data_IF_659100754904
#
_entry.id   IF_659100754904
#
_cell.length_a   1.000
_cell.length_b   1.000
_cell.length_c   1.000
_cell.angle_alpha   90.00
_cell.angle_beta   90.00
_cell.angle_gamma   90.00
#
_symmetry.space_group_name_H-M   'P 1'
#
loop_
_entity.id
_entity.type
_entity.pdbx_description
1 polymer ?
#
# COMPACT_ATOMS: atom_id res chain seq x y z
N UNK A 1 -24.29 -22.31 -44.14
CA UNK A 1 -24.18 -20.52 -44.68
C UNK A 1 -25.86 -20.31 -43.49
N UNK A 2 -25.92 -19.89 -42.57
CA UNK A 2 -26.38 -19.53 -41.82
C UNK A 2 -25.72 -18.59 -40.54
N UNK A 3 -25.82 -17.32 -40.71
CA UNK A 3 -25.43 -16.32 -39.58
C UNK A 3 -26.56 -15.90 -38.59
N UNK A 4 -26.26 -16.10 -37.37
CA UNK A 4 -27.37 -15.30 -36.42
C UNK A 4 -27.03 -14.55 -35.93
N UNK A 5 -28.00 -13.21 -35.89
CA UNK A 5 -28.35 -11.61 -35.83
C UNK A 5 -27.99 -11.63 -34.47
N UNK A 6 -26.82 -10.64 -33.68
CA UNK A 6 -26.49 -10.51 -33.06
C UNK A 6 -27.74 -8.93 -32.39
N UNK A 7 -28.43 -9.24 -31.10
CA UNK A 7 -29.72 -8.85 -30.41
C UNK A 7 -28.80 -7.50 -29.39
N UNK A 8 -28.59 -6.21 -29.42
CA UNK A 8 -27.55 -5.08 -28.70
C UNK A 8 -28.43 -4.95 -28.40
N UNK A 9 -28.96 -5.18 -27.04
CA UNK A 9 -29.39 -4.48 -25.66
C UNK A 9 -29.04 -3.64 -25.10
N UNK A 10 -29.69 -2.54 -25.30
CA UNK A 10 -28.72 -1.23 -24.80
C UNK A 10 -29.25 -0.87 -23.52
N UNK A 11 -28.77 -0.82 -22.16
CA UNK A 11 -29.50 -1.06 -20.66
C UNK A 11 -29.14 1.03 -20.81
N UNK A 12 -29.95 1.54 -20.85
CA UNK A 12 -30.00 3.14 -19.64
C UNK A 12 -29.98 3.48 -18.62
N UNK A 13 -29.01 3.23 -17.85
CA UNK A 13 -28.89 3.35 -16.31
C UNK A 13 -28.89 5.14 -16.00
N UNK A 14 -30.17 5.42 -14.91
CA UNK A 14 -30.63 6.85 -14.80
C UNK A 14 -29.34 6.95 -13.66
N UNK A 15 -28.80 8.20 -13.60
CA UNK A 15 -28.31 9.27 -12.67
C UNK A 15 -29.15 9.61 -11.73
N UNK A 16 -29.04 9.53 -10.11
CA UNK A 16 -30.00 10.24 -9.10
C UNK A 16 -29.06 10.93 -8.75
N UNK A 17 -29.07 12.01 -8.62
CA UNK A 17 -28.19 13.20 -7.90
C UNK A 17 -28.54 13.40 -6.76
N UNK A 18 -27.78 13.22 -5.55
CA UNK A 18 -28.61 13.41 -4.30
C UNK A 18 -27.64 14.66 -3.80
N UNK A 19 -27.97 16.03 -3.57
CA UNK A 19 -28.08 16.97 -2.60
C UNK A 19 -27.86 17.04 -1.40
N UNK A 20 -27.00 16.86 -0.83
CA UNK A 20 -27.54 17.29 0.43
C UNK A 20 -26.68 18.56 1.46
N UNK A 21 -27.64 19.57 1.14
CA UNK A 21 -27.22 21.14 1.96
C UNK A 21 -27.30 20.98 3.29
N UNK A 22 -26.35 21.01 3.86
CA UNK A 22 -26.43 20.90 5.94
C UNK A 22 -25.77 22.26 6.63
N UNK A 23 -26.61 23.24 6.26
CA UNK A 23 -26.02 24.67 7.07
C UNK A 23 -26.00 24.40 8.36
N UNK A 24 -25.35 24.87 9.47
CA UNK A 24 -25.41 24.90 10.79
C UNK A 24 -24.32 26.01 11.33
N UNK A 25 -24.84 27.23 11.57
CA UNK A 25 -24.05 28.03 11.84
C UNK A 25 -24.60 28.51 13.56
N UNK A 26 -23.57 28.72 14.37
CA UNK A 26 -23.98 28.82 15.58
C UNK A 26 -22.59 29.86 16.43
N UNK A 27 -22.94 30.90 16.30
CA UNK A 27 -22.69 32.14 16.95
C UNK A 27 -22.42 32.40 18.44
N UNK A 28 -21.17 33.01 18.63
CA UNK A 28 -21.38 33.59 19.90
C UNK A 28 -21.26 33.26 21.28
N UNK A 29 -20.30 33.77 22.07
CA UNK A 29 -20.23 35.07 23.02
C UNK A 29 -18.87 35.08 23.34
N UNK A 30 -18.67 36.42 23.33
CA UNK A 30 -17.40 37.34 24.09
C UNK A 30 -17.34 37.51 25.45
N UNK A 31 -16.28 37.57 26.28
CA UNK A 31 -16.27 38.01 27.19
C UNK A 31 -14.52 38.41 27.62
N UNK A 32 -14.13 39.29 27.21
CA UNK A 32 -12.73 40.70 27.66
C UNK A 32 -12.53 39.77 29.32
N UNK A 33 -10.69 39.98 29.06
CA UNK A 33 -9.90 40.58 30.43
C UNK A 33 -8.94 40.88 29.70
N UNK A 34 -8.12 41.69 29.81
CA UNK A 34 -6.51 41.93 29.90
C UNK A 34 -5.65 41.27 30.96
N UNK A 35 -4.69 40.91 30.70
CA UNK A 35 -3.48 41.35 31.42
C UNK A 35 -2.02 40.85 30.67
N UNK A 36 -1.50 41.41 30.38
CA UNK A 36 0.30 42.11 30.55
C UNK A 36 1.21 40.64 30.29
N UNK A 37 1.82 41.15 29.08
CA UNK A 37 3.21 40.83 28.71
C UNK A 37 4.19 40.87 30.27
N UNK A 38 5.33 40.01 30.43
CA UNK A 38 6.50 39.87 29.05
C UNK A 38 7.11 38.45 29.20
N UNK A 39 8.32 38.30 28.38
CA UNK A 39 9.34 37.92 28.11
C UNK A 39 9.22 36.51 27.10
N UNK A 40 10.03 36.38 26.25
CA UNK A 40 10.63 35.60 25.48
C UNK A 40 11.36 34.66 26.10
N UNK A 41 11.03 33.34 25.96
CA UNK A 41 11.56 32.16 25.91
C UNK A 41 11.88 31.30 24.27
N UNK A 42 12.75 31.60 23.64
CA UNK A 42 12.66 30.82 22.46
C UNK A 42 12.62 29.60 22.67
N UNK A 43 11.59 29.01 22.01
CA UNK A 43 11.16 27.75 21.69
C UNK A 43 12.08 27.48 20.77
N UNK A 44 13.21 26.47 21.11
CA UNK A 44 14.05 26.10 19.85
C UNK A 44 12.77 24.80 19.68
N UNK A 45 12.49 25.08 18.47
CA UNK A 45 11.83 23.81 18.11
C UNK A 45 12.87 22.45 17.62
N UNK A 46 12.73 21.81 18.27
CA UNK A 46 13.89 20.82 18.05
C UNK A 46 12.25 19.79 17.49
N UNK A 47 12.34 19.71 16.00
CA UNK A 47 12.00 18.73 14.94
C UNK A 47 12.83 17.72 15.34
N UNK A 48 12.30 17.45 16.28
CA UNK A 48 12.38 15.86 17.10
C UNK A 48 11.43 15.00 15.87
N UNK A 49 11.68 14.43 14.96
CA UNK A 49 10.81 12.96 13.98
C UNK A 49 11.36 12.30 15.07
N UNK A 50 11.01 11.63 16.10
CA UNK A 50 10.43 10.49 16.68
C UNK A 50 10.26 9.59 15.84
N UNK A 51 10.78 8.75 14.71
CA UNK A 51 10.47 7.86 14.14
C UNK A 51 11.07 7.19 15.15
N UNK A 52 10.10 5.60 15.70
CA UNK A 52 10.99 4.92 16.47
C UNK A 52 12.15 4.15 15.83
N UNK A 53 13.02 3.92 16.94
CA UNK A 53 14.55 3.57 15.80
C UNK A 53 14.25 2.05 15.59
N UNK A 54 13.10 1.56 15.63
CA UNK A 54 12.54 0.12 15.79
C UNK A 54 12.42 -0.46 13.48
N UNK A 55 12.48 0.78 13.34
CA UNK A 55 11.29 0.96 12.17
C UNK A 55 12.77 0.86 11.00
N UNK A 56 14.24 1.20 11.60
CA UNK A 56 14.96 1.07 10.75
C UNK A 56 15.91 0.17 9.99
N UNK A 57 15.42 -0.28 8.90
CA UNK A 57 16.21 -1.30 8.22
C UNK A 57 15.07 -2.81 7.94
N UNK A 58 13.75 -2.72 8.19
CA UNK A 58 12.66 -3.83 7.89
C UNK A 58 12.58 -4.47 6.61
N UNK A 59 13.43 -3.65 5.59
CA UNK A 59 13.75 -4.09 4.00
C UNK A 59 15.30 -4.26 4.14
N UNK A 60 15.80 -5.48 4.04
CA UNK A 60 17.21 -5.67 4.33
C UNK A 60 17.37 -6.78 2.53
N UNK A 61 16.30 -6.47 1.58
CA UNK A 61 16.05 -6.94 0.47
C UNK A 61 17.28 -6.47 -0.12
N UNK A 62 18.40 -7.54 -0.67
CA UNK A 62 19.27 -6.76 -1.78
C UNK A 62 18.93 -6.68 -3.33
N UNK A 63 18.11 -5.77 -3.51
CA UNK A 63 17.37 -5.11 -4.71
C UNK A 63 18.33 -5.86 -6.02
N UNK A 64 19.90 -5.35 -6.29
CA UNK A 64 21.07 -5.05 -7.09
C UNK A 64 21.18 -6.75 -7.29
N UNK A 65 21.28 -7.78 -6.31
CA UNK A 65 21.93 -9.17 -6.61
C UNK A 65 20.71 -10.32 -7.38
N UNK A 66 18.90 -9.78 -7.38
CA UNK A 66 18.14 -10.22 -7.91
C UNK A 66 18.64 -10.32 -9.43
N UNK A 67 18.58 -11.68 -9.42
CA UNK A 67 19.36 -12.42 -11.24
C UNK A 67 18.00 -13.33 -11.52
N UNK A 68 17.00 -13.18 -11.23
CA UNK A 68 16.16 -14.64 -12.05
C UNK A 68 15.57 -14.06 -13.34
N UNK A 69 15.34 -14.81 -14.12
CA UNK A 69 15.37 -14.52 -15.47
C UNK A 69 13.94 -14.53 -15.62
N UNK A 70 12.71 -14.68 -14.82
CA UNK A 70 11.09 -13.75 -14.83
C UNK A 70 11.28 -12.45 -14.26
N UNK A 71 12.36 -11.82 -13.56
CA UNK A 71 11.55 -10.67 -13.11
C UNK A 71 12.51 -9.56 -13.97
N UNK A 72 11.71 -8.74 -14.70
CA UNK A 72 12.04 -7.49 -14.93
C UNK A 72 12.29 -6.53 -13.77
N UNK A 73 13.04 -5.67 -14.10
CA UNK A 73 13.23 -4.22 -13.91
C UNK A 73 11.97 -3.60 -12.97
N UNK A 74 10.72 -3.69 -14.13
CA UNK A 74 9.85 -3.12 -14.01
C UNK A 74 8.98 -4.01 -12.88
N UNK A 75 9.20 -5.05 -12.46
CA UNK A 75 8.97 -5.29 -11.38
C UNK A 75 9.34 -5.40 -10.52
N UNK A 76 10.30 -5.49 -10.18
CA UNK A 76 11.45 -5.14 -9.00
C UNK A 76 11.07 -3.35 -8.37
N UNK A 77 10.81 -2.80 -9.00
CA UNK A 77 10.43 -1.26 -9.05
C UNK A 77 8.89 -1.17 -8.30
N UNK A 78 8.03 -1.91 -9.09
CA UNK A 78 6.41 -2.25 -7.98
C UNK A 78 6.98 -2.94 -6.91
N UNK A 79 7.54 -3.66 -6.45
CA UNK A 79 7.95 -4.61 -5.51
C UNK A 79 8.46 -3.76 -4.61
N UNK A 80 9.57 -3.13 -4.92
CA UNK A 80 9.89 -1.93 -3.92
C UNK A 80 9.26 -0.91 -3.36
N UNK A 81 8.28 -0.67 -4.27
CA UNK A 81 7.10 0.45 -3.81
C UNK A 81 6.40 -0.39 -2.99
N UNK A 82 5.66 -1.39 -3.32
CA UNK A 82 4.72 -1.63 -1.77
C UNK A 82 5.73 -2.25 -0.77
N UNK A 83 6.88 -3.02 -1.43
CA UNK A 83 7.95 -3.12 0.25
C UNK A 83 8.38 -1.87 1.35
N UNK A 84 8.16 -0.89 0.71
CA UNK A 84 8.65 0.58 0.68
C UNK A 84 7.39 1.10 2.18
N UNK A 85 6.59 1.07 1.21
CA UNK A 85 4.87 1.17 1.73
C UNK A 85 4.66 0.19 3.29
N UNK A 86 4.55 -0.76 2.84
CA UNK A 86 4.33 -1.74 4.01
C UNK A 86 4.96 -1.37 5.36
N UNK A 87 6.74 -1.47 5.28
CA UNK A 87 7.59 -1.25 5.99
C UNK A 87 7.83 0.39 6.54
N UNK A 88 6.89 1.40 5.76
CA UNK A 88 6.41 2.67 6.23
C UNK A 88 5.25 2.94 7.21
N UNK A 89 4.63 1.36 6.91
CA UNK A 89 3.08 1.95 7.54
C UNK A 89 2.33 2.76 6.38
N UNK A 90 2.29 2.90 5.63
CA UNK A 90 1.55 3.73 4.42
C UNK A 90 0.96 3.19 3.51
N UNK A 91 -0.71 2.93 4.16
CA UNK A 91 -1.25 2.55 3.30
C UNK A 91 -1.83 3.24 2.12
N UNK A 92 -2.21 4.49 1.81
CA UNK A 92 -2.32 4.97 0.42
C UNK A 92 -0.89 4.69 -0.04
N UNK A 93 0.39 4.57 -0.05
CA UNK A 93 1.36 4.60 -0.50
C UNK A 93 1.44 3.10 -1.06
N UNK A 94 0.70 1.89 -0.34
CA UNK A 94 0.93 0.68 -0.30
C UNK A 94 -0.38 0.09 -1.60
N UNK A 95 -1.76 1.09 -0.75
CA UNK A 95 -2.64 0.78 -2.39
C UNK A 95 -2.39 1.23 -3.73
N UNK A 96 -1.47 2.55 -3.74
CA UNK A 96 -1.20 3.04 -4.94
C UNK A 96 0.23 2.13 -6.21
N UNK A 97 0.99 1.49 -4.97
CA UNK A 97 1.58 0.58 -5.47
C UNK A 97 0.94 -1.00 -5.87
N UNK A 98 -0.05 -1.20 -5.89
CA UNK A 98 -1.08 -2.02 -6.12
C UNK A 98 -1.53 -2.64 -7.16
N UNK A 99 -2.12 -2.84 -7.68
CA UNK A 99 -2.83 -2.87 -9.26
C UNK A 99 -4.33 -2.01 -8.89
N UNK A 100 -5.15 -1.43 -10.17
CA UNK A 100 -6.82 -1.04 -9.34
C UNK A 100 -7.37 -1.73 -8.88
N UNK A 101 -7.42 -3.09 -9.24
CA UNK A 101 -8.93 -3.66 -8.49
C UNK A 101 -8.62 -4.48 -7.73
N UNK A 102 -7.25 -4.64 -7.03
CA UNK A 102 -6.90 -4.94 -5.48
C UNK A 102 -7.28 -4.72 -4.30
N UNK A 103 -7.43 -3.52 -4.15
CA UNK A 103 -8.27 -2.34 -3.12
C UNK A 103 -8.15 -2.35 -1.30
N UNK A 104 -8.42 -2.68 -0.51
CA UNK A 104 -8.13 -3.25 0.67
C UNK A 104 -8.01 -4.38 0.94
N UNK A 105 -8.23 -5.45 0.25
CA UNK A 105 -7.96 -7.05 0.60
C UNK A 105 -6.77 -7.86 1.11
N UNK A 106 -5.51 -6.82 0.93
CA UNK A 106 -4.52 -6.76 1.72
C UNK A 106 -3.89 -5.70 3.36
N UNK A 107 -5.01 -5.29 3.66
CA UNK A 107 -4.42 -4.54 4.58
C UNK A 107 -4.25 -5.22 5.91
N UNK A 108 -4.80 -6.18 5.89
CA UNK A 108 -4.42 -7.50 7.51
C UNK A 108 -3.27 -7.56 7.40
N UNK A 109 -2.14 -7.23 6.38
CA UNK A 109 -0.40 -7.63 6.62
C UNK A 109 0.03 -6.44 7.32
N UNK A 110 -0.54 -5.47 7.67
CA UNK A 110 -0.35 -4.20 8.61
C UNK A 110 -0.34 -4.35 9.82
N UNK A 111 -0.80 -5.51 10.24
CA UNK A 111 -1.41 -5.88 11.40
C UNK A 111 -0.14 -6.80 12.20
N UNK A 112 0.49 -7.62 11.27
CA UNK A 112 1.88 -8.17 11.78
C UNK A 112 3.53 -7.33 11.30
N UNK A 113 4.01 -6.90 11.82
CA UNK A 113 5.54 -6.00 11.45
C UNK A 113 6.00 -7.16 10.95
N UNK A 114 6.79 -7.33 10.40
CA UNK A 114 7.64 -8.11 9.40
C UNK A 114 9.25 -7.43 8.88
N UNK A 115 10.17 -7.74 8.68
CA UNK A 115 11.58 -8.10 8.54
C UNK A 115 11.88 -8.30 7.08
N UNK A 116 11.91 -7.70 5.87
CA UNK A 116 11.87 -8.34 4.92
C UNK A 116 13.36 -8.72 4.71
N UNK A 117 13.52 -10.20 4.20
CA UNK A 117 14.84 -10.30 4.20
C UNK A 117 15.71 -10.58 2.78
N UNK A 118 15.03 -11.48 2.15
CA UNK A 118 15.31 -11.59 0.44
C UNK A 118 13.63 -11.96 -0.72
N UNK A 119 14.51 -12.47 -1.34
CA UNK A 119 13.60 -12.71 -2.64
C UNK A 119 13.98 -14.35 -3.06
N UNK A 120 12.63 -15.30 -2.81
CA UNK A 120 13.02 -16.72 -3.54
C UNK A 120 12.86 -16.72 -5.08
N UNK A 121 13.25 -18.16 -5.61
CA UNK A 121 12.97 -18.61 -7.09
C UNK A 121 11.66 -17.97 -7.67
N UNK A 122 11.71 -16.77 -8.49
CA UNK A 122 10.09 -16.47 -9.48
C UNK A 122 9.89 -17.90 -10.29
N UNK A 123 8.12 -17.91 -9.95
CA UNK A 123 7.23 -19.16 -10.86
C UNK A 123 6.61 -18.05 -12.01
N UNK A 124 6.08 -18.76 -13.12
CA UNK A 124 5.46 -18.50 -14.17
C UNK A 124 4.09 -19.58 -13.92
N UNK A 125 2.69 -18.74 -13.73
CA UNK A 125 1.97 -19.69 -14.32
C UNK A 125 0.83 -18.85 -15.06
N UNK A 126 0.87 -19.32 -15.99
CA UNK A 126 -0.12 -18.80 -16.97
C UNK A 126 0.04 -17.69 -17.44
N UNK A 127 -0.36 -16.51 -17.52
CA UNK A 127 -0.08 -14.99 -17.60
C UNK A 127 0.42 -14.12 -16.25
N UNK A 128 0.65 -14.90 -14.97
CA UNK A 128 1.49 -14.44 -13.76
C UNK A 128 2.67 -14.39 -13.55
N UNK A 129 3.49 -13.80 -13.25
CA UNK A 129 4.28 -13.87 -12.22
C UNK A 129 4.62 -13.97 -10.65
N UNK A 130 4.83 -14.96 -9.80
CA UNK A 130 4.79 -15.16 -8.68
C UNK A 130 6.12 -14.85 -8.00
N UNK A 131 6.26 -13.87 -7.39
CA UNK A 131 7.67 -13.54 -6.76
C UNK A 131 7.47 -13.78 -5.34
N UNK A 132 7.83 -14.39 -4.99
CA UNK A 132 8.14 -15.18 -3.04
C UNK A 132 9.07 -14.05 -2.49
N UNK A 133 8.61 -13.08 -1.92
CA UNK A 133 9.29 -12.01 -0.84
C UNK A 133 9.39 -13.37 0.56
N UNK A 134 10.62 -13.39 1.30
CA UNK A 134 10.95 -13.64 2.18
C UNK A 134 11.37 -13.13 3.33
N UNK A 135 10.76 -12.94 4.49
CA UNK A 135 11.28 -12.43 5.46
C UNK A 135 11.15 -12.93 7.05
N UNK A 136 11.07 -12.14 8.13
CA UNK A 136 11.04 -12.90 9.60
C UNK A 136 9.71 -12.11 10.05
N UNK A 137 8.64 -12.62 11.18
CA UNK A 137 7.77 -11.83 12.15
C UNK A 137 8.94 -11.12 12.89
N UNK A 138 8.83 -10.17 13.34
CA UNK A 138 9.43 -9.38 14.56
C UNK A 138 8.14 -9.24 15.67
N UNK A 139 7.06 -10.52 15.98
CA UNK A 139 5.94 -10.39 16.89
C UNK A 139 6.69 -11.67 17.42
N UNK A 140 7.25 -12.56 17.72
CA UNK A 140 7.02 -13.69 18.83
C UNK A 140 5.43 -14.13 19.12
N UNK A 141 4.23 -14.16 18.24
CA UNK A 141 3.39 -14.92 18.94
C UNK A 141 3.31 -16.40 18.85
N UNK A 142 2.89 -16.97 20.00
CA UNK A 142 2.71 -18.22 20.32
C UNK A 142 1.98 -19.10 18.91
N UNK A 143 2.61 -20.10 18.76
CA UNK A 143 1.92 -21.16 17.44
C UNK A 143 2.07 -20.49 16.13
N UNK A 144 2.74 -19.47 15.61
CA UNK A 144 3.25 -18.62 14.57
C UNK A 144 4.49 -18.81 14.10
N UNK A 145 5.07 -19.55 13.01
CA UNK A 145 6.38 -19.48 12.12
C UNK A 145 6.83 -17.75 12.31
N UNK A 146 8.51 -18.39 13.14
CA UNK A 146 9.24 -16.85 12.66
C UNK A 146 8.96 -16.71 11.26
N UNK A 147 9.55 -17.69 10.26
CA UNK A 147 10.10 -17.12 9.16
C UNK A 147 8.70 -17.13 8.01
N UNK A 148 8.57 -15.90 7.46
CA UNK A 148 7.49 -15.63 6.51
C UNK A 148 7.93 -15.53 5.27
N UNK A 149 6.78 -16.12 3.93
CA UNK A 149 7.09 -16.04 3.00
C UNK A 149 5.64 -15.10 2.69
N UNK A 150 5.82 -13.81 1.51
CA UNK A 150 4.49 -13.49 1.06
C UNK A 150 4.84 -13.67 -0.49
N UNK A 151 3.93 -14.39 -0.77
CA UNK A 151 4.07 -14.51 -2.61
C UNK A 151 3.13 -13.22 -3.35
N UNK A 152 4.10 -12.56 -4.07
CA UNK A 152 3.58 -11.29 -4.96
C UNK A 152 2.77 -11.37 -6.49
N UNK A 153 1.67 -11.77 -6.85
CA UNK A 153 1.41 -11.87 -8.00
C UNK A 153 1.21 -11.15 -8.79
N UNK A 154 2.11 -11.33 -10.15
CA UNK A 154 2.84 -10.01 -10.80
C UNK A 154 1.80 -10.31 -11.97
N UNK A 155 0.86 -8.99 -12.44
CA UNK A 155 0.46 -9.41 -14.11
C UNK A 155 0.57 -8.15 -14.90
N UNK A 156 0.47 -8.37 -15.95
CA UNK A 156 0.50 -7.02 -17.30
C UNK A 156 -0.59 -6.69 -17.88
N UNK A 157 -0.85 -5.44 -17.42
CA UNK A 157 -2.23 -4.89 -17.58
C UNK A 157 -2.68 -4.62 -19.24
N UNK A 158 -3.54 -4.18 -20.13
CA UNK A 158 -4.21 -4.14 -21.22
C UNK A 158 -3.33 -3.17 -21.90
N UNK A 159 -2.41 -2.00 -20.96
CA UNK A 159 -0.97 -1.34 -21.38
C UNK A 159 0.12 -2.10 -21.47
N UNK A 160 0.46 -3.15 -20.99
CA UNK A 160 1.25 -4.04 -20.88
C UNK A 160 2.35 -3.46 -19.61
N UNK A 161 1.94 -2.83 -18.95
CA UNK A 161 2.57 -2.13 -17.77
C UNK A 161 2.01 -3.57 -16.46
N UNK A 162 3.40 -3.98 -15.98
CA UNK A 162 3.27 -4.48 -14.93
C UNK A 162 2.32 -4.50 -13.63
N UNK A 163 1.27 -5.22 -12.72
CA UNK A 163 0.88 -4.49 -11.80
C UNK A 163 0.64 -5.99 -10.49
N UNK A 164 1.10 -5.73 -9.59
CA UNK A 164 0.81 -6.33 -8.42
C UNK A 164 -1.22 -6.49 -8.52
N UNK A 165 -1.44 -7.58 -8.84
CA UNK A 165 -2.42 -8.00 -8.58
C UNK A 165 -2.82 -9.16 -7.30
N UNK A 166 -2.44 -9.50 -6.67
CA UNK A 166 -2.58 -10.53 -5.34
C UNK A 166 -1.42 -10.36 -4.26
N UNK A 167 -1.79 -10.69 -2.98
CA UNK A 167 -0.29 -11.11 -2.28
C UNK A 167 -1.09 -12.00 -2.05
N UNK A 168 -0.22 -13.54 -1.33
CA UNK A 168 -1.06 -14.54 -0.10
C UNK A 168 0.99 -15.15 0.58
#
# INVERSE_FOLDING_TARGET
>A
MNKPAQIISILILSVSVSVFAGCGKQETTDTSTNETIPTTSEIVVKEGTDQPAALQNLDEIKWNDVKDPLIEDAMIAKLKAAIAAFVSKDLDQFHAALGPDVGTGHDYLFDHPVKFTGIAEAMKENNRILIPIVGERLNNEEGYSPDIRYTFYLEKDKDGAWQIVSID
#
